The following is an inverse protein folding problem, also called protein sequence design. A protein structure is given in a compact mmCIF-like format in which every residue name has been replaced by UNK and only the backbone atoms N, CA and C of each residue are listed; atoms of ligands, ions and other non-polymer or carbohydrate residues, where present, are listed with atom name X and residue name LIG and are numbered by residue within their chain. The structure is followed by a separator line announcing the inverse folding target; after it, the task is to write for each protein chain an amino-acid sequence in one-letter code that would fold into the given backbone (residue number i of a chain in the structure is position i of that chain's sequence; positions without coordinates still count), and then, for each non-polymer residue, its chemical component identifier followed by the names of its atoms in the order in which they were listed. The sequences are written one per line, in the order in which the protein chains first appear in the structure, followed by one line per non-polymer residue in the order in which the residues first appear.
data_IF_589646757384
#
_entry.id   IF_589646757384
#
_cell.length_a   1.000
_cell.length_b   1.000
_cell.length_c   1.000
_cell.angle_alpha   90.00
_cell.angle_beta   90.00
_cell.angle_gamma   90.00
#
_symmetry.space_group_name_H-M   'P 1'
#
loop_
_entity.id
_entity.type
_entity.pdbx_description
1 polymer ?
#
# COMPACT_ATOMS: atom_id res chain seq x y z
N UNK A 1 -13.23 1.97 20.58
CA UNK A 1 -12.35 2.39 20.33
C UNK A 1 -12.81 3.62 19.61
N UNK A 2 -11.79 4.78 19.39
CA UNK A 2 -12.33 5.87 19.04
C UNK A 2 -11.90 6.40 17.73
N UNK A 3 -12.79 6.55 16.70
CA UNK A 3 -12.13 6.49 15.14
C UNK A 3 -11.51 7.68 14.94
N UNK A 4 -11.60 8.72 15.40
CA UNK A 4 -10.66 10.01 15.26
C UNK A 4 -9.22 10.10 15.47
N UNK A 5 -9.08 8.87 16.89
CA UNK A 5 -7.77 8.82 17.31
C UNK A 5 -6.95 7.61 16.19
N UNK A 6 -7.38 6.85 15.28
CA UNK A 6 -6.73 6.03 13.90
C UNK A 6 -6.60 6.77 12.69
N UNK A 7 -7.21 8.31 12.52
CA UNK A 7 -7.12 8.86 11.51
C UNK A 7 -5.98 9.73 11.64
N UNK A 8 -5.61 10.55 12.57
CA UNK A 8 -4.15 10.98 12.93
C UNK A 8 -3.32 9.50 12.47
N UNK A 9 -3.46 8.32 13.30
CA UNK A 9 -2.27 7.61 13.03
C UNK A 9 -2.30 7.27 11.47
N UNK A 10 -3.47 7.09 10.98
CA UNK A 10 -3.77 6.69 9.65
C UNK A 10 -2.56 8.12 8.58
N UNK A 11 -2.79 8.73 8.96
CA UNK A 11 -2.76 10.03 8.42
C UNK A 11 -0.93 10.27 8.27
N UNK A 12 -0.41 9.94 9.71
CA UNK A 12 0.72 9.61 9.65
C UNK A 12 1.64 8.43 9.08
N UNK A 13 1.14 7.39 9.45
CA UNK A 13 1.52 6.23 8.34
C UNK A 13 1.58 6.45 7.10
N UNK A 14 0.66 7.27 6.33
CA UNK A 14 0.13 7.21 4.95
C UNK A 14 1.92 8.55 5.16
N UNK A 15 2.07 8.85 5.36
CA UNK A 15 2.84 10.48 5.07
C UNK A 15 4.28 9.69 5.13
N UNK A 16 4.65 8.66 6.33
CA UNK A 16 5.86 7.55 6.06
C UNK A 16 5.67 7.32 4.98
N UNK A 17 4.79 5.86 4.41
CA UNK A 17 4.79 5.53 3.51
C UNK A 17 5.23 6.34 1.65
N UNK A 18 4.18 7.71 1.79
CA UNK A 18 4.60 8.41 0.95
C UNK A 18 5.93 8.93 0.59
N UNK A 19 6.73 9.01 2.03
CA UNK A 19 8.16 9.63 1.99
C UNK A 19 9.30 8.49 1.18
N UNK A 20 9.00 7.20 1.96
CA UNK A 20 9.34 6.13 0.91
C UNK A 20 9.32 6.03 -0.28
N UNK A 21 8.19 5.61 -0.72
CA UNK A 21 7.74 5.37 -1.75
C UNK A 21 8.46 6.52 -2.93
N UNK A 22 8.64 7.51 -2.45
CA UNK A 22 9.11 8.77 -3.37
C UNK A 22 10.53 8.75 -3.51
N UNK A 23 11.31 8.61 -2.61
CA UNK A 23 12.47 8.28 -2.41
C UNK A 23 12.90 6.52 -2.99
N UNK A 24 11.91 5.69 -2.95
CA UNK A 24 12.08 4.68 -3.95
C UNK A 24 11.86 4.31 -5.37
N UNK A 25 10.69 5.34 -5.64
CA UNK A 25 10.88 5.52 -7.38
C UNK A 25 12.21 6.27 -7.78
N UNK A 26 12.39 7.58 -7.23
CA UNK A 26 13.28 8.19 -7.61
C UNK A 26 14.86 7.79 -7.76
N UNK A 27 14.92 6.67 -6.52
CA UNK A 27 15.65 5.91 -6.72
C UNK A 27 16.09 4.84 -7.65
N UNK A 28 15.11 4.06 -7.77
CA UNK A 28 14.44 3.02 -9.00
C UNK A 28 14.91 3.77 -10.71
N UNK A 29 14.53 4.57 -10.38
CA UNK A 29 14.15 5.43 -12.61
C UNK A 29 15.21 6.35 -12.72
N UNK A 30 16.19 6.59 -11.63
CA UNK A 30 17.54 7.69 -11.35
C UNK A 30 16.40 8.75 -11.91
N UNK A 31 15.47 9.66 -11.45
CA UNK A 31 15.02 10.51 -11.72
C UNK A 31 15.13 11.51 -11.04
N UNK A 32 14.84 12.66 -11.44
CA UNK A 32 15.08 13.58 -10.83
C UNK A 32 14.32 14.33 -10.29
N UNK A 33 13.93 15.76 -9.89
CA UNK A 33 12.55 16.11 -8.54
C UNK A 33 11.18 16.53 -9.70
N UNK A 34 11.43 16.86 -11.02
CA UNK A 34 10.88 17.26 -11.43
C UNK A 34 9.88 15.70 -12.13
N UNK A 35 10.75 14.87 -12.45
CA UNK A 35 10.55 13.66 -12.92
C UNK A 35 9.07 12.98 -12.02
N UNK A 36 9.98 13.20 -10.99
CA UNK A 36 8.94 12.61 -9.51
C UNK A 36 7.51 13.16 -9.17
N UNK A 37 7.76 14.24 -9.74
CA UNK A 37 6.42 15.82 -9.40
C UNK A 37 5.59 15.03 -10.72
N UNK A 38 6.21 14.40 -11.80
CA UNK A 38 5.36 13.97 -13.09
C UNK A 38 4.81 12.66 -12.63
N UNK A 39 5.36 11.97 -12.67
CA UNK A 39 4.48 10.98 -11.48
C UNK A 39 3.33 11.04 -10.49
N UNK A 40 3.94 11.92 -9.63
CA UNK A 40 3.13 12.14 -8.64
C UNK A 40 1.58 12.90 -9.44
N UNK A 41 1.70 13.39 -10.26
CA UNK A 41 0.37 13.97 -11.30
C UNK A 41 -0.13 12.79 -11.30
N UNK A 42 0.62 11.80 -12.06
CA UNK A 42 -0.21 10.67 -13.22
C UNK A 42 -0.68 9.62 -12.37
N UNK A 43 -0.25 9.57 -10.70
CA UNK A 43 -0.61 8.84 -9.49
C UNK A 43 -0.16 7.64 -9.12
N UNK A 44 1.50 7.78 -10.20
CA UNK A 44 2.62 6.92 -9.82
C UNK A 44 2.90 6.50 -8.41
N UNK A 45 2.90 7.45 -8.03
CA UNK A 45 3.72 7.59 -6.36
C UNK A 45 2.42 7.18 -5.14
N UNK A 46 1.18 7.72 -5.75
CA UNK A 46 -0.28 7.31 -5.41
C UNK A 46 -0.42 6.02 -5.41
N UNK A 47 -0.41 5.50 -6.39
CA UNK A 47 -0.34 3.57 -6.45
C UNK A 47 1.02 2.96 -5.32
N UNK A 48 2.46 3.17 -5.92
CA UNK A 48 3.42 3.06 -5.16
C UNK A 48 2.77 3.07 -3.27
N UNK A 49 2.39 4.33 -3.26
CA UNK A 49 2.39 4.54 -1.40
C UNK A 49 1.18 3.79 -1.24
N UNK A 50 0.05 3.02 -1.69
CA UNK A 50 -0.73 2.63 -1.46
C UNK A 50 -0.52 0.92 -1.40
N UNK A 51 0.42 0.50 -2.01
CA UNK A 51 0.56 -0.50 -1.72
C UNK A 51 1.68 -1.23 -0.74
N UNK A 52 2.42 0.18 -0.40
CA UNK A 52 3.21 -0.25 0.61
C UNK A 52 2.93 0.13 1.95
N UNK A 53 1.97 0.88 1.70
CA UNK A 53 0.87 1.36 3.61
C UNK A 53 -0.21 0.41 3.93
N UNK A 54 -0.61 -0.15 2.77
CA UNK A 54 -1.57 -1.23 2.58
C UNK A 54 -0.44 -2.70 3.18
N UNK A 55 0.38 -3.20 2.76
CA UNK A 55 1.00 -4.23 3.34
C UNK A 55 1.63 -4.04 4.55
N UNK A 56 2.70 -2.63 4.85
CA UNK A 56 2.82 -2.60 5.97
C UNK A 56 1.84 -2.31 7.23
N UNK A 57 0.72 -1.90 7.01
CA UNK A 57 -0.06 -1.22 8.25
C UNK A 57 -1.81 -2.01 7.85
N UNK A 58 -1.96 -2.73 6.89
CA UNK A 58 -3.34 -2.71 6.46
C UNK A 58 -3.38 -4.96 7.22
N UNK A 59 -2.21 -5.03 6.05
CA UNK A 59 -2.33 -6.48 6.03
C UNK A 59 -1.91 -7.71 7.29
N UNK A 60 -1.43 -6.47 8.44
CA UNK A 60 -0.76 -7.10 9.04
C UNK A 60 -1.85 -6.84 10.65
N UNK A 61 -3.05 -6.00 10.27
CA UNK A 61 -4.53 -6.00 11.13
C UNK A 61 -3.71 -4.53 11.95
N UNK A 62 -3.12 -3.70 11.23
CA UNK A 62 -2.87 -2.76 12.61
C UNK A 62 -3.90 -1.60 12.04
N UNK A 63 -4.63 -1.65 11.44
CA UNK A 63 -5.79 -0.61 11.17
C UNK A 63 -7.15 -1.17 10.12
N UNK A 64 -8.10 -1.03 10.56
CA UNK A 64 -9.29 -1.14 9.30
C UNK A 64 -9.38 0.55 8.77
N UNK A 65 -9.03 0.26 7.36
CA UNK A 65 -9.24 1.40 6.43
C UNK A 65 -11.18 2.15 6.36
N UNK A 66 -11.14 3.38 6.47
CA UNK A 66 -12.70 4.23 6.21
C UNK A 66 -12.71 3.51 4.76
N UNK A 67 -14.06 3.30 4.30
CA UNK A 67 -14.48 2.95 3.03
C UNK A 67 -14.49 3.72 2.15
N UNK A 68 -14.29 5.61 2.89
CA UNK A 68 -14.29 6.21 1.81
C UNK A 68 -12.46 6.59 1.42
N UNK A 69 -11.44 6.36 1.98
CA UNK A 69 -10.02 6.14 1.40
C UNK A 69 -10.08 5.24 0.15
N UNK A 70 -10.54 3.84 -0.24
CA UNK A 70 -10.54 3.03 -1.27
C UNK A 70 -11.41 4.24 -2.36
N UNK A 71 -12.38 4.85 -2.14
CA UNK A 71 -13.43 5.54 -2.99
C UNK A 71 -12.20 6.98 -3.36
N UNK A 72 -11.85 7.22 -2.58
CA UNK A 72 -10.89 8.08 -3.32
C UNK A 72 -9.93 7.82 -4.18
N UNK A 73 -9.35 6.67 -3.86
CA UNK A 73 -8.18 6.48 -4.43
C UNK A 73 -8.87 5.92 -6.09
N UNK A 74 -10.12 5.60 -6.40
CA UNK A 74 -10.87 5.29 -7.55
C UNK A 74 -11.38 6.09 -8.35
N UNK A 75 -12.08 7.70 -7.71
CA UNK A 75 -12.13 8.91 -7.83
C UNK A 75 -11.36 9.65 -8.71
N UNK A 76 -9.96 9.69 -7.75
CA UNK A 76 -9.49 10.94 -7.91
C UNK A 76 -8.07 10.29 -8.69
N UNK A 77 -7.46 9.10 -8.66
CA UNK A 77 -6.65 8.46 -9.16
C UNK A 77 -6.60 7.73 -10.21
N UNK A 78 -8.19 6.70 -10.27
CA UNK A 78 -8.26 5.57 -11.21
C UNK A 78 -8.27 4.11 -10.62
N UNK A 79 -7.69 4.17 -9.52
CA UNK A 79 -7.14 2.85 -8.95
C UNK A 79 -8.06 2.30 -8.00
N UNK A 80 -8.30 0.59 -8.74
CA UNK A 80 -9.36 0.52 -7.63
C UNK A 80 -8.83 -0.76 -7.47
N UNK A 81 -9.08 -0.72 -5.94
CA UNK A 81 -9.07 -1.52 -4.93
C UNK A 81 -9.96 -2.16 -4.17
N UNK A 82 -10.42 -3.36 -4.27
CA UNK A 82 -11.85 -3.88 -3.15
C UNK A 82 -11.46 -3.99 -1.74
N UNK A 83 -11.50 -3.86 -0.66
CA UNK A 83 -10.89 -3.96 0.66
C UNK A 83 -10.35 -5.72 1.15
N UNK A 84 -11.34 -6.45 0.22
CA UNK A 84 -11.50 -7.60 0.69
C UNK A 84 -10.11 -8.57 -0.37
N UNK A 85 -9.30 -7.64 -0.86
CA UNK A 85 -8.18 -8.25 -1.90
C UNK A 85 -7.18 -8.36 -0.84
N UNK A 86 -7.07 -7.71 0.61
CA UNK A 86 -5.92 -7.82 1.08
C UNK A 86 -5.92 -8.89 2.45
N UNK A 87 -6.99 -9.64 2.31
CA UNK A 87 -7.31 -10.74 3.09
C UNK A 87 -7.56 -11.88 2.48
N UNK A 88 -7.86 -11.07 1.19
CA UNK A 88 -8.27 -12.82 0.36
C UNK A 88 -7.35 -13.95 0.39
N UNK A 89 -7.06 -15.29 1.02
CA UNK A 89 -6.16 -15.63 0.31
C UNK A 89 -6.46 -16.25 -1.20
N UNK A 90 -4.95 -16.02 -1.82
CA UNK A 90 -4.57 -16.43 -3.15
C UNK A 90 -4.23 -17.95 -3.32
N UNK A 91 -5.15 -18.42 -3.88
CA UNK A 91 -4.50 -20.02 -4.43
C UNK A 91 -3.12 -19.98 -5.20
N UNK A 92 -1.76 -20.37 -4.13
CA UNK A 92 -0.68 -20.25 -4.79
C UNK A 92 -0.23 -21.42 -5.65
N UNK A 93 -1.36 -22.66 -5.50
CA UNK A 93 -1.45 -23.87 -6.37
C UNK A 93 -0.56 -24.29 -7.65
N UNK A 94 0.71 -24.33 -8.10
CA UNK A 94 1.06 -24.19 -9.38
C UNK A 94 2.38 -23.31 -9.08
N UNK A 95 2.48 -22.30 -8.44
CA UNK A 95 3.56 -21.08 -8.60
C UNK A 95 5.05 -21.85 -7.91
N UNK A 96 5.18 -23.05 -7.38
CA UNK A 96 6.18 -23.75 -7.04
C UNK A 96 6.82 -23.33 -5.96
N UNK A 97 5.73 -22.80 -5.55
CA UNK A 97 5.88 -22.65 -3.73
C UNK A 97 5.82 -23.78 -2.92
N UNK A 98 6.84 -24.57 -2.70
CA UNK A 98 7.04 -25.54 -1.41
C UNK A 98 7.46 -25.12 -0.24
N UNK A 99 6.17 -25.50 0.32
CA UNK A 99 6.18 -24.66 1.98
C UNK A 99 7.30 -25.81 2.87
N UNK A 100 7.67 -25.51 2.69
CA UNK A 100 9.20 -26.18 3.72
C UNK A 100 8.59 -26.14 5.08
N UNK A 101 8.37 -27.62 5.35
CA UNK A 101 7.54 -27.34 6.74
C UNK A 101 8.85 -28.11 7.54
N UNK A 102 9.04 -27.40 8.23
CA UNK A 102 10.57 -27.72 9.74
C UNK A 102 10.06 -29.32 9.98
N UNK A 103 10.21 -30.00 9.83
CA UNK A 103 9.85 -31.31 10.65
C UNK A 103 11.34 -31.27 11.47
N UNK A 104 10.48 -30.95 12.95
CA UNK A 104 11.85 -31.06 14.24
C UNK A 104 11.05 -32.33 14.83
N UNK A 105 12.43 -33.09 14.69
CA UNK A 105 12.98 -34.29 15.50
C UNK A 105 12.71 -34.02 16.91
#
# INVERSE_FOLDING_TARGET
MRPERDLDKIAKGWTIAMAYSAKRLKSLHGWQDHELETAARQGKLVLETTCLFVHACVKHGQYQMPHEFWRVLHVEYGIVVYPSALTEDIDVHGLGVETYVYITD
#
